data_IF_469258495702
#
_entry.id   IF_469258495702
#
_cell.length_a   1.000
_cell.length_b   1.000
_cell.length_c   1.000
_cell.angle_alpha   90.00
_cell.angle_beta   90.00
_cell.angle_gamma   90.00
#
_symmetry.space_group_name_H-M   'P 1'
#
loop_
_entity.id
_entity.type
_entity.pdbx_description
1 polymer ?
#
# COMPACT_ATOMS: atom_id res chain seq x y z
N UNK A 1 10.71 27.23 -12.33
CA UNK A 1 11.34 26.35 -13.29
C UNK A 1 12.08 24.56 -12.15
N UNK A 2 12.39 25.44 -11.46
CA UNK A 2 13.10 24.27 -10.88
C UNK A 2 12.41 23.25 -10.28
N UNK A 3 11.42 23.67 -9.66
CA UNK A 3 9.96 22.36 -8.46
C UNK A 3 9.58 21.69 -10.28
N UNK A 4 9.46 21.95 -11.13
CA UNK A 4 9.31 21.60 -12.40
C UNK A 4 9.71 19.95 -12.64
N UNK A 5 11.08 20.70 -12.79
CA UNK A 5 12.35 19.87 -13.37
C UNK A 5 12.43 18.17 -12.01
N UNK A 6 12.34 19.00 -10.86
CA UNK A 6 12.69 17.78 -9.68
C UNK A 6 11.45 16.92 -9.78
N UNK A 7 10.02 17.56 -10.03
CA UNK A 7 8.94 16.88 -9.86
C UNK A 7 8.80 15.55 -11.17
N UNK A 8 9.25 16.19 -12.46
CA UNK A 8 9.55 15.29 -13.91
C UNK A 8 10.53 14.28 -13.28
N UNK A 9 11.62 14.65 -12.49
CA UNK A 9 12.56 13.73 -12.55
C UNK A 9 12.05 12.05 -11.66
N UNK A 10 11.58 12.91 -10.58
CA UNK A 10 10.92 11.69 -9.74
C UNK A 10 9.57 11.16 -9.82
N UNK A 11 8.60 11.97 -10.75
CA UNK A 11 7.11 11.88 -10.96
C UNK A 11 6.38 11.79 -12.25
N UNK A 12 7.75 11.96 -12.95
CA UNK A 12 7.13 11.79 -14.48
C UNK A 12 6.31 10.92 -15.06
N UNK A 13 6.57 9.66 -14.23
CA UNK A 13 5.80 8.43 -14.87
C UNK A 13 3.95 8.55 -14.66
N UNK A 14 4.26 8.86 -13.34
CA UNK A 14 2.82 9.39 -12.91
C UNK A 14 1.94 10.34 -13.63
N UNK A 15 2.88 11.13 -13.76
CA UNK A 15 2.15 12.30 -14.72
C UNK A 15 1.85 12.65 -15.94
N UNK A 16 2.06 11.71 -16.67
CA UNK A 16 2.53 10.99 -18.06
C UNK A 16 1.17 9.91 -18.05
N UNK A 17 1.51 9.06 -17.37
CA UNK A 17 0.10 7.97 -16.63
C UNK A 17 -1.41 8.92 -16.94
N UNK A 18 -1.63 9.91 -16.00
CA UNK A 18 -2.11 10.51 -15.26
C UNK A 18 -2.78 11.91 -16.83
N UNK A 19 -1.78 12.11 -17.74
CA UNK A 19 -2.34 12.89 -18.89
C UNK A 19 -2.61 11.41 -19.71
N UNK A 20 -2.71 10.58 -19.85
CA UNK A 20 -3.20 9.24 -20.71
C UNK A 20 -4.50 9.20 -20.31
N UNK A 21 -4.87 8.86 -19.40
CA UNK A 21 -6.13 9.01 -18.87
C UNK A 21 -7.05 9.64 -18.76
N UNK A 22 -6.94 11.05 -18.68
CA UNK A 22 -7.41 12.39 -18.31
C UNK A 22 -7.91 13.12 -19.68
N UNK A 23 -6.68 13.15 -20.19
CA UNK A 23 -6.47 13.81 -21.54
C UNK A 23 -6.33 15.32 -21.27
N UNK A 24 -5.46 15.37 -19.79
CA UNK A 24 -5.11 16.75 -19.08
C UNK A 24 -3.45 16.98 -18.92
N UNK A 25 -2.97 17.89 -19.87
CA UNK A 25 -2.05 18.29 -18.48
C UNK A 25 -1.12 18.56 -17.24
N UNK A 26 -1.02 17.85 -16.39
CA UNK A 26 -1.37 17.85 -14.57
C UNK A 26 -0.07 19.15 -14.40
N UNK A 27 1.35 19.62 -15.47
CA UNK A 27 2.06 20.66 -15.38
C UNK A 27 1.27 21.96 -15.75
N UNK A 28 0.04 22.00 -16.76
CA UNK A 28 -0.58 23.10 -17.02
C UNK A 28 -2.16 23.03 -15.80
N UNK A 29 -2.83 22.06 -15.82
CA UNK A 29 -3.58 21.74 -14.81
C UNK A 29 -3.70 21.04 -13.41
N UNK A 30 -4.48 21.42 -12.34
CA UNK A 30 -4.49 20.93 -11.29
C UNK A 30 -5.04 19.30 -11.69
N UNK A 31 -4.46 18.02 -11.15
CA UNK A 31 -4.84 16.92 -11.34
C UNK A 31 -6.28 17.04 -10.13
N UNK A 32 -7.59 16.34 -10.71
CA UNK A 32 -8.23 15.73 -9.88
C UNK A 32 -8.08 15.01 -8.56
N UNK A 33 -7.99 15.08 -7.55
CA UNK A 33 -7.67 13.68 -6.75
C UNK A 33 -8.92 13.97 -5.68
N UNK A 34 -9.37 13.16 -5.34
CA UNK A 34 -10.41 12.83 -3.94
C UNK A 34 -9.61 12.03 -2.74
N UNK A 35 -9.87 11.55 -1.67
CA UNK A 35 -9.47 10.70 -0.24
C UNK A 35 -9.98 9.57 -1.16
N UNK A 36 -9.94 8.16 -1.00
CA UNK A 36 -10.38 7.02 -1.18
C UNK A 36 -9.70 5.95 -0.04
N UNK A 37 -10.47 5.14 0.21
CA UNK A 37 -10.07 3.73 0.94
C UNK A 37 -9.18 3.15 0.49
N UNK A 38 -7.98 2.93 0.71
CA UNK A 38 -6.77 1.84 0.09
C UNK A 38 -6.23 0.45 1.00
N UNK A 39 -6.28 1.14 2.34
CA UNK A 39 -5.98 0.12 3.03
C UNK A 39 -6.35 0.37 4.47
N UNK A 40 -6.69 -0.91 5.26
CA UNK A 40 -7.67 -0.84 6.48
C UNK A 40 -6.66 -1.04 7.91
N UNK A 41 -6.28 -0.54 8.75
CA UNK A 41 -4.99 -0.62 9.68
C UNK A 41 -6.32 -1.24 11.07
N UNK A 42 -5.29 -2.49 11.35
CA UNK A 42 -6.06 -3.17 12.41
C UNK A 42 -6.45 -4.81 11.98
N UNK A 43 -7.20 -5.40 12.39
CA UNK A 43 -7.75 -6.69 11.24
C UNK A 43 -8.04 -8.15 13.03
N UNK A 44 -7.46 -9.27 12.36
CA UNK A 44 -7.67 -10.45 13.00
C UNK A 44 -6.46 -10.37 13.98
N UNK A 45 -6.72 -10.93 15.31
CA UNK A 45 -5.81 -11.11 16.55
C UNK A 45 -4.38 -12.30 15.57
N UNK A 46 -3.53 -11.90 15.61
CA UNK A 46 -2.61 -13.57 15.45
C UNK A 46 -1.62 -13.51 16.45
N UNK A 47 -1.21 -14.64 16.44
CA UNK A 47 0.15 -14.85 17.22
C UNK A 47 1.44 -14.70 16.10
N UNK A 48 2.73 -14.70 16.46
CA UNK A 48 3.71 -14.85 15.92
C UNK A 48 4.07 -15.92 15.01
N UNK A 49 3.04 -17.37 15.00
CA UNK A 49 3.15 -17.92 13.65
C UNK A 49 1.87 -17.39 13.10
N UNK A 50 1.21 -16.65 13.26
CA UNK A 50 0.31 -16.28 11.83
C UNK A 50 -1.44 -16.71 12.40
N UNK A 51 -1.30 -17.54 13.30
CA UNK A 51 -2.23 -18.40 13.45
C UNK A 51 -3.44 -17.31 14.61
N UNK A 52 -4.72 -17.69 14.34
CA UNK A 52 -5.83 -16.69 14.89
C UNK A 52 -6.04 -17.66 16.31
N UNK A 53 -7.01 -17.38 16.98
CA UNK A 53 -7.67 -17.70 17.91
C UNK A 53 -8.42 -18.91 17.70
N UNK A 54 -8.73 -19.34 16.63
CA UNK A 54 -9.28 -20.88 16.07
C UNK A 54 -8.03 -21.57 15.96
N UNK A 55 -7.55 -22.63 16.39
CA UNK A 55 -6.50 -23.59 16.25
C UNK A 55 -6.35 -24.43 14.26
N UNK A 56 -5.67 -23.80 13.92
CA UNK A 56 -5.63 -24.10 12.41
C UNK A 56 -5.59 -23.24 11.56
N UNK A 57 -6.78 -22.45 11.88
CA UNK A 57 -6.87 -20.98 10.78
C UNK A 57 -5.59 -19.57 11.45
N UNK A 58 -5.30 -19.41 10.21
CA UNK A 58 -4.33 -18.19 9.97
C UNK A 58 -4.55 -17.36 9.21
N UNK A 59 -4.50 -15.86 9.65
CA UNK A 59 -5.22 -15.03 9.01
C UNK A 59 -3.17 -14.48 8.48
N UNK A 60 -3.26 -13.87 7.04
CA UNK A 60 -1.91 -13.06 6.68
C UNK A 60 -2.29 -11.85 5.98
N UNK A 61 -1.38 -11.20 5.50
CA UNK A 61 -1.46 -10.03 5.00
C UNK A 61 -2.32 -9.27 5.79
N UNK A 62 -3.08 -8.24 5.05
CA UNK A 62 -3.85 -6.93 5.35
C UNK A 62 -4.88 -7.61 7.17
N UNK A 63 -4.96 -9.31 6.36
CA UNK A 63 -6.38 -9.51 6.95
C UNK A 63 -5.99 -9.70 8.82
N UNK A 64 -4.96 -9.19 9.18
CA UNK A 64 -4.35 -9.77 10.18
C UNK A 64 -3.39 -8.15 11.08
N UNK A 65 -3.95 -8.22 12.15
CA UNK A 65 -3.40 -6.69 12.78
C UNK A 65 -2.22 -6.41 12.36
N UNK A 66 -1.17 -7.25 12.09
CA UNK A 66 -0.11 -6.64 11.88
C UNK A 66 0.92 -6.58 12.48
N UNK A 67 2.17 -5.41 12.69
CA UNK A 67 3.10 -4.72 13.55
C UNK A 67 2.96 -3.29 12.45
N UNK A 68 1.92 -3.02 12.08
CA UNK A 68 1.65 -1.66 11.64
C UNK A 68 1.26 -0.40 12.73
N UNK A 69 0.74 -1.41 13.71
CA UNK A 69 0.00 -0.55 14.48
C UNK A 69 -1.39 0.18 13.89
N UNK A 70 -1.51 1.27 14.56
CA UNK A 70 -2.46 2.59 13.96
C UNK A 70 -2.41 3.36 12.35
N UNK A 71 -0.72 2.86 12.18
CA UNK A 71 -0.31 3.48 10.80
C UNK A 71 0.74 3.12 10.06
N UNK A 72 0.93 2.61 8.64
CA UNK A 72 1.86 2.26 8.38
C UNK A 72 3.00 2.99 7.75
N UNK A 73 4.12 2.47 7.49
CA UNK A 73 5.06 3.15 6.48
C UNK A 73 4.67 2.94 5.17
N UNK A 74 5.20 3.77 4.07
CA UNK A 74 4.85 3.19 2.59
C UNK A 74 5.25 1.94 2.15
N UNK A 75 4.85 1.81 1.55
CA UNK A 75 5.07 0.54 0.59
C UNK A 75 5.34 -1.15 1.82
N UNK A 76 5.20 -0.77 2.90
CA UNK A 76 5.30 -2.13 4.01
C UNK A 76 4.08 -3.21 4.15
N UNK A 77 3.10 -2.63 3.33
CA UNK A 77 2.01 -3.76 3.42
C UNK A 77 2.08 -4.74 2.33
N UNK A 78 2.17 -4.74 1.32
CA UNK A 78 2.86 -5.66 0.20
C UNK A 78 4.11 -6.42 0.49
N UNK A 79 4.82 -5.81 1.02
CA UNK A 79 6.05 -6.45 1.48
C UNK A 79 5.93 -7.43 3.02
N UNK A 80 4.94 -7.21 3.85
CA UNK A 80 4.59 -7.86 4.94
C UNK A 80 3.46 -9.30 4.36
N UNK A 81 2.38 -8.77 3.69
CA UNK A 81 1.62 -10.25 3.01
C UNK A 81 2.45 -10.78 2.29
N UNK A 82 3.45 -10.36 1.71
CA UNK A 82 4.26 -11.28 0.96
C UNK A 82 5.11 -12.64 1.93
N UNK A 83 5.68 -11.40 3.19
CA UNK A 83 6.72 -12.23 3.73
C UNK A 83 5.93 -13.01 4.62
N UNK A 84 4.39 -12.72 5.22
CA UNK A 84 3.67 -13.94 5.99
C UNK A 84 3.02 -14.70 4.95
N UNK A 85 2.58 -14.83 3.99
CA UNK A 85 2.16 -16.00 3.00
C UNK A 85 3.01 -17.08 3.01
N UNK A 86 4.67 -15.99 2.71
CA UNK A 86 6.00 -17.30 2.42
C UNK A 86 6.38 -17.79 3.75
N UNK A 87 6.28 -17.29 4.60
CA UNK A 87 6.43 -17.92 6.56
C UNK A 87 5.26 -19.39 6.32
N UNK A 88 4.03 -19.04 6.27
CA UNK A 88 3.63 -19.50 6.57
C UNK A 88 3.13 -21.27 5.86
N UNK A 89 3.54 -20.38 4.42
CA UNK A 89 2.91 -22.06 3.71
C UNK A 89 4.29 -23.00 3.70
N UNK A 90 5.37 -22.86 4.71
CA UNK A 90 6.70 -23.48 4.71
C UNK A 90 6.57 -24.36 6.09
N UNK A 91 5.60 -23.69 6.52
CA UNK A 91 4.84 -24.91 7.67
C UNK A 91 4.51 -26.19 7.14
#
# INVERSE_FOLDING_TARGET
MIRRRVIRAKYGNLFQMYEKIVDENPYKTPMMIYPAVHYTMGGLWVDYNLMTTIPGCYAIGEANFSDHGANRLGASALMQGLADGYFVCQI
#
